data_IF_144520326566
#
_entry.id   IF_144520326566
#
_cell.length_a   1.000
_cell.length_b   1.000
_cell.length_c   1.000
_cell.angle_alpha   90.00
_cell.angle_beta   90.00
_cell.angle_gamma   90.00
#
_symmetry.space_group_name_H-M   'P 1'
#
loop_
_entity.id
_entity.type
_entity.pdbx_description
1 polymer ?
#
# COMPACT_ATOMS: atom_id res chain seq x y z
N UNK A 1 8.35 -1.93 23.80
CA UNK A 1 8.57 -2.41 22.61
C UNK A 1 8.75 -4.10 22.87
N UNK A 2 8.75 -5.00 21.80
CA UNK A 2 8.91 -5.88 21.66
C UNK A 2 9.86 -6.43 20.94
N UNK A 3 10.79 -7.78 20.89
CA UNK A 3 12.11 -7.93 20.27
C UNK A 3 11.58 -9.16 19.62
N UNK A 4 11.06 -9.22 17.99
CA UNK A 4 11.10 -10.22 17.60
C UNK A 4 12.24 -11.54 17.66
N UNK A 5 11.77 -12.49 16.98
CA UNK A 5 12.20 -13.69 16.82
C UNK A 5 13.72 -13.61 15.85
N UNK A 6 13.86 -12.65 15.37
CA UNK A 6 14.50 -12.03 14.28
C UNK A 6 15.93 -10.86 15.09
N UNK A 7 15.37 -10.71 16.50
CA UNK A 7 15.85 -10.14 17.08
C UNK A 7 15.68 -7.80 16.75
N UNK A 8 14.74 -7.80 15.69
CA UNK A 8 13.95 -6.48 15.47
C UNK A 8 13.17 -6.04 16.64
N UNK A 9 13.28 -5.31 16.76
CA UNK A 9 12.52 -4.11 18.22
C UNK A 9 11.06 -3.02 17.62
N UNK A 10 9.82 -3.78 18.00
CA UNK A 10 8.90 -3.42 17.30
C UNK A 10 8.22 -3.06 18.50
N UNK A 11 6.90 -2.36 18.21
CA UNK A 11 5.74 -1.95 19.28
C UNK A 11 4.82 -2.80 19.21
N UNK A 12 4.31 -2.88 20.59
CA UNK A 12 2.84 -4.12 20.60
C UNK A 12 1.91 -3.91 19.46
N UNK A 13 2.01 -2.38 19.35
CA UNK A 13 0.74 -2.65 17.89
C UNK A 13 1.10 -3.13 16.56
N UNK A 14 2.15 -3.41 16.25
CA UNK A 14 2.96 -3.63 14.56
C UNK A 14 2.71 -4.96 14.47
N UNK A 15 3.39 -5.29 15.96
CA UNK A 15 3.18 -7.15 16.21
C UNK A 15 1.50 -7.46 15.96
N UNK A 16 0.95 -7.14 16.44
CA UNK A 16 -0.45 -7.66 16.77
C UNK A 16 -1.06 -7.62 15.24
N UNK A 17 -1.05 -6.40 14.52
CA UNK A 17 -1.53 -5.62 13.24
C UNK A 17 -0.46 -6.70 11.49
N UNK A 18 0.77 -6.89 12.13
CA UNK A 18 1.19 -7.61 10.83
C UNK A 18 2.44 -8.78 10.70
N UNK A 19 1.83 -9.44 11.49
CA UNK A 19 1.99 -10.84 11.53
C UNK A 19 1.83 -11.70 10.77
N UNK A 20 2.83 -12.65 10.35
CA UNK A 20 2.94 -13.06 8.37
C UNK A 20 3.50 -12.42 7.50
N UNK A 21 2.95 -11.00 7.49
CA UNK A 21 3.46 -10.61 6.34
C UNK A 21 5.19 -10.35 6.33
N UNK A 22 5.39 -10.55 4.60
CA UNK A 22 7.10 -9.89 4.51
C UNK A 22 6.87 -8.70 4.70
N UNK A 23 8.18 -7.90 4.87
CA UNK A 23 8.10 -6.41 4.87
C UNK A 23 9.15 -6.05 3.42
N UNK A 24 9.04 -5.23 2.88
CA UNK A 24 10.03 -4.27 1.98
C UNK A 24 9.81 -2.93 2.20
N UNK A 25 10.92 -2.11 1.97
CA UNK A 25 10.94 -0.74 2.35
C UNK A 25 11.38 0.12 0.99
N UNK A 26 10.71 0.73 0.47
CA UNK A 26 10.52 1.32 -0.73
C UNK A 26 10.09 2.76 -1.24
N UNK A 27 11.17 3.91 -1.63
CA UNK A 27 10.23 5.26 -1.25
C UNK A 27 9.51 5.16 -3.04
N UNK A 28 8.27 5.45 -2.75
CA UNK A 28 7.09 5.56 -3.96
C UNK A 28 7.40 6.79 -4.62
N UNK A 29 8.63 8.06 -4.39
CA UNK A 29 8.81 9.18 -5.33
C UNK A 29 9.90 8.86 -6.03
N UNK A 30 10.21 7.96 -5.97
CA UNK A 30 11.38 7.43 -7.10
C UNK A 30 11.35 6.89 -8.42
N UNK A 31 11.70 6.57 -9.51
CA UNK A 31 11.30 6.10 -10.63
C UNK A 31 11.52 4.85 -10.41
N UNK A 32 12.76 4.39 -9.69
CA UNK A 32 13.47 2.94 -9.62
C UNK A 32 12.08 2.42 -8.47
N UNK A 33 11.55 2.93 -7.46
CA UNK A 33 11.19 2.81 -6.32
C UNK A 33 9.34 1.99 -7.23
N UNK A 34 8.89 3.06 -7.87
CA UNK A 34 7.81 2.71 -8.78
C UNK A 34 7.51 1.38 -9.65
N UNK A 35 9.04 1.41 -10.21
CA UNK A 35 9.02 0.57 -10.99
C UNK A 35 8.98 -1.05 -10.63
N UNK A 36 9.71 -1.42 -9.15
CA UNK A 36 9.52 -2.25 -8.25
C UNK A 36 8.25 -2.14 -7.87
N UNK A 37 7.10 -1.48 -7.86
CA UNK A 37 6.01 -2.02 -6.83
C UNK A 37 5.04 -2.26 -8.01
N UNK A 38 5.19 -1.38 -9.23
CA UNK A 38 4.13 -2.17 -10.32
C UNK A 38 4.92 -3.23 -11.08
N UNK A 39 6.36 -3.92 -10.99
CA UNK A 39 6.65 -5.31 -11.01
C UNK A 39 5.87 -6.11 -9.39
N UNK A 40 5.67 -6.07 -8.45
CA UNK A 40 4.50 -6.99 -7.55
C UNK A 40 3.17 -6.37 -7.94
N UNK A 41 2.67 -5.41 -8.23
CA UNK A 41 1.34 -5.43 -8.35
C UNK A 41 1.06 -6.09 -10.04
N UNK A 42 1.80 -6.50 -10.86
CA UNK A 42 1.85 -7.60 -12.11
C UNK A 42 1.33 -8.77 -11.54
N UNK A 43 1.82 -9.17 -10.42
CA UNK A 43 2.37 -10.92 -9.93
C UNK A 43 0.85 -10.57 -8.91
N UNK A 44 0.54 -9.60 -8.10
CA UNK A 44 -0.56 -9.17 -7.26
C UNK A 44 -2.22 -10.15 -7.25
N UNK A 45 -2.70 -10.30 -6.53
CA UNK A 45 -3.95 -10.67 -7.01
C UNK A 45 -5.09 -9.27 -6.33
N UNK A 46 -4.40 -8.76 -5.10
CA UNK A 46 -5.14 -7.50 -4.13
C UNK A 46 -3.92 -6.38 -3.87
N UNK A 47 -4.98 -5.23 -4.25
CA UNK A 47 -3.93 -4.42 -3.76
C UNK A 47 -4.65 -3.62 -2.92
N UNK A 48 -4.26 -3.46 -1.93
CA UNK A 48 -4.71 -2.76 -0.82
C UNK A 48 -3.86 -1.39 0.07
N UNK A 49 -4.24 -0.22 0.06
CA UNK A 49 -3.75 0.88 0.82
C UNK A 49 -4.72 1.82 1.27
N UNK A 50 -4.10 2.64 2.36
CA UNK A 50 -4.64 3.58 3.10
C UNK A 50 -4.65 5.05 3.01
N UNK A 51 -3.93 5.38 2.09
CA UNK A 51 -3.44 6.91 2.08
C UNK A 51 -4.63 7.93 2.17
N UNK A 52 -4.36 9.02 2.05
CA UNK A 52 -4.95 10.25 2.15
C UNK A 52 -5.43 10.23 0.52
N UNK A 53 -7.19 10.95 0.12
CA UNK A 53 -7.73 10.50 -1.07
C UNK A 53 -6.64 11.33 -2.12
N UNK A 54 -6.22 11.57 -3.20
CA UNK A 54 -5.16 12.17 -4.13
C UNK A 54 -4.01 11.68 -4.16
N UNK A 55 -3.62 10.86 -2.94
CA UNK A 55 -2.37 10.16 -3.04
C UNK A 55 -1.58 9.58 -3.91
N UNK A 56 -2.55 8.54 -3.94
CA UNK A 56 -2.46 7.23 -5.26
C UNK A 56 -1.89 7.83 -6.55
N UNK A 57 -3.33 8.70 -6.88
CA UNK A 57 -3.17 9.30 -8.21
C UNK A 57 -2.04 9.98 -8.49
N UNK A 58 -1.79 11.18 -7.74
CA UNK A 58 -0.40 11.76 -7.75
C UNK A 58 0.48 10.92 -7.91
N UNK A 59 0.91 9.44 -7.33
CA UNK A 59 1.92 8.78 -7.69
C UNK A 59 1.93 7.49 -9.02
N UNK A 60 0.75 7.94 -9.41
CA UNK A 60 0.41 6.98 -10.79
C UNK A 60 -0.02 5.21 -10.33
N UNK A 61 -0.60 5.06 -9.09
CA UNK A 61 -0.89 3.77 -8.41
C UNK A 61 -2.62 3.91 -7.66
N UNK A 62 -2.70 4.78 -8.98
CA UNK A 62 -4.79 5.16 -8.42
C UNK A 62 -5.24 3.49 -8.76
N UNK A 63 -6.52 3.03 -8.58
CA UNK A 63 -7.39 2.31 -9.64
C UNK A 63 -7.20 1.95 -11.04
N UNK A 64 -6.90 3.08 -11.62
CA UNK A 64 -7.24 2.81 -13.01
C UNK A 64 -5.95 2.83 -13.37
N UNK A 65 -4.84 3.46 -12.79
CA UNK A 65 -3.52 2.91 -13.39
C UNK A 65 -3.19 1.60 -13.16
N UNK A 66 -3.49 1.38 -11.63
CA UNK A 66 -3.40 -0.05 -11.52
C UNK A 66 -4.09 -0.98 -12.29
N UNK A 67 -5.14 -0.65 -12.80
CA UNK A 67 -5.81 -1.98 -13.66
C UNK A 67 -5.15 -1.84 -15.19
N UNK A 68 -4.86 -0.90 -15.25
CA UNK A 68 -4.26 -0.81 -16.69
C UNK A 68 -2.92 -1.75 -16.47
N UNK A 69 -2.29 -2.06 -15.61
CA UNK A 69 -1.00 -2.71 -15.50
C UNK A 69 -1.65 -3.97 -15.25
N UNK A 70 -2.87 -4.81 -14.43
CA UNK A 70 -3.62 -5.88 -14.55
C UNK A 70 -4.83 -5.41 -14.06
N UNK A 71 -5.51 -6.16 -15.53
CA UNK A 71 -7.13 -6.09 -15.61
C UNK A 71 -7.60 -6.72 -14.66
N UNK A 72 -7.48 -7.86 -13.77
CA UNK A 72 -8.52 -8.90 -13.46
C UNK A 72 -7.87 -8.57 -11.50
N UNK A 73 -7.19 -7.18 -11.16
CA UNK A 73 -6.65 -6.78 -9.98
C UNK A 73 -8.02 -6.48 -8.65
N UNK A 74 -7.65 -6.71 -7.65
CA UNK A 74 -9.23 -6.44 -6.75
C UNK A 74 -7.82 -5.76 -6.05
N UNK A 75 -8.62 -4.20 -6.14
CA UNK A 75 -7.99 -2.95 -5.49
C UNK A 75 -8.98 -2.21 -4.13
N UNK A 76 -8.44 -2.38 -3.09
CA UNK A 76 -9.04 -1.82 -1.84
C UNK A 76 -8.40 -0.69 -1.09
N UNK A 77 -9.24 0.27 -1.32
CA UNK A 77 -8.75 1.53 -0.88
C UNK A 77 -9.85 2.10 0.54
N UNK A 78 -8.96 2.37 1.40
CA UNK A 78 -9.43 2.72 2.82
C UNK A 78 -8.94 3.79 3.45
N UNK A 79 -10.06 4.89 3.37
CA UNK A 79 -9.81 6.58 4.23
C UNK A 79 -10.89 6.75 5.14
N UNK A 80 -10.46 7.58 6.19
CA UNK A 80 -11.18 7.96 7.32
C UNK A 80 -12.48 8.30 6.93
N UNK A 81 -13.08 9.30 5.58
CA UNK A 81 -14.09 9.65 5.21
C UNK A 81 -15.01 9.31 3.93
N UNK A 82 -13.72 8.63 3.36
CA UNK A 82 -13.94 8.25 1.88
C UNK A 82 -13.46 8.71 0.44
N UNK A 83 -13.70 8.73 -0.36
CA UNK A 83 -12.98 9.32 -1.61
C UNK A 83 -13.37 10.54 -2.10
N UNK A 84 -15.17 10.79 -1.54
CA UNK A 84 -15.93 11.58 -2.29
C UNK A 84 -17.05 12.13 -0.84
N UNK A 85 -17.90 13.27 -1.36
CA UNK A 85 -18.49 13.52 -0.09
C UNK A 85 -18.40 15.00 0.69
N UNK A 86 -18.41 15.29 1.56
CA UNK A 86 -18.66 16.81 1.92
C UNK A 86 -17.17 16.83 3.04
N UNK A 87 -17.09 15.51 3.33
CA UNK A 87 -15.92 15.09 4.46
C UNK A 87 -14.67 14.71 3.94
N UNK A 88 -14.07 15.49 2.87
CA UNK A 88 -12.75 15.27 2.33
C UNK A 88 -11.95 16.03 2.22
N UNK A 89 -11.26 15.80 3.15
CA UNK A 89 -10.24 16.52 3.14
C UNK A 89 -8.47 16.36 3.03
#
# INVERSE_FOLDING_TARGET
MQKTHDGVTQSSYSINVNRGKKSLCINLKTQQGLEIIQDLIKQADVVLENYAPGVMERLGLDYESVKQLKADIIYCSISCFGHWGPYIG
#
